data_IF_974325402455
#
_entry.id   IF_974325402455
#
_cell.length_a   1.000
_cell.length_b   1.000
_cell.length_c   1.000
_cell.angle_alpha   90.00
_cell.angle_beta   90.00
_cell.angle_gamma   90.00
#
_symmetry.space_group_name_H-M   'P 1'
#
loop_
_entity.id
_entity.type
_entity.pdbx_description
1 polymer ?
#
# COMPACT_ATOMS: atom_id res chain seq x y z
N UNK A 1 7.01 -1.99 -4.45
CA UNK A 1 6.17 -0.45 -4.75
C UNK A 1 7.04 0.40 -4.40
N UNK A 2 6.79 1.46 -5.78
CA UNK A 2 7.25 3.08 -5.94
C UNK A 2 6.36 3.61 -5.43
N UNK A 3 7.26 5.36 -5.81
CA UNK A 3 5.69 6.17 -5.29
C UNK A 3 5.00 6.31 -6.11
N UNK A 4 4.95 5.69 -7.62
CA UNK A 4 3.92 5.77 -8.03
C UNK A 4 2.46 4.66 -8.27
N UNK A 5 3.37 3.68 -8.49
CA UNK A 5 2.85 1.96 -8.70
C UNK A 5 3.73 1.01 -8.24
N UNK A 6 3.21 0.11 -9.02
CA UNK A 6 4.10 -1.54 -8.57
C UNK A 6 3.33 -2.38 -9.47
N UNK A 7 3.96 -3.63 -9.15
CA UNK A 7 2.76 -5.25 -8.62
C UNK A 7 2.46 -5.45 -7.70
N UNK A 8 1.45 -6.03 -7.76
CA UNK A 8 0.79 -6.35 -6.46
C UNK A 8 1.39 -7.53 -6.28
N UNK A 9 1.31 -8.15 -4.87
CA UNK A 9 1.97 -9.20 -4.42
C UNK A 9 2.02 -10.49 -5.51
N UNK A 10 3.30 -11.70 -5.17
CA UNK A 10 2.49 -12.50 -6.00
C UNK A 10 1.94 -13.38 -5.73
N UNK A 11 0.62 -13.26 -5.00
CA UNK A 11 -0.38 -14.03 -4.55
C UNK A 11 -1.59 -13.30 -3.96
N UNK A 12 -2.53 -14.11 -3.70
CA UNK A 12 -3.95 -13.68 -2.95
C UNK A 12 -3.38 -13.47 -1.61
N UNK A 13 -2.56 -13.97 -0.87
CA UNK A 13 -2.08 -13.91 0.48
C UNK A 13 -1.16 -12.46 0.67
N UNK A 14 -0.69 -12.04 -0.35
CA UNK A 14 -0.02 -10.67 -0.22
C UNK A 14 -0.27 -9.92 -1.04
N UNK A 15 -0.84 -9.08 -0.51
CA UNK A 15 -1.54 -7.24 -1.15
C UNK A 15 -0.32 -6.41 -0.76
N UNK A 16 -0.52 -5.60 -1.68
CA UNK A 16 0.64 -4.31 -1.63
C UNK A 16 -0.19 -3.10 -0.86
N UNK A 17 0.04 -3.00 0.21
CA UNK A 17 -0.56 -2.01 0.84
C UNK A 17 0.05 -0.77 1.14
N UNK A 18 -0.14 0.47 1.04
CA UNK A 18 0.13 2.04 0.82
C UNK A 18 -0.61 2.56 2.32
N UNK A 19 0.10 2.93 3.48
CA UNK A 19 -0.37 3.56 4.68
C UNK A 19 -0.15 4.41 5.19
N UNK A 20 -0.90 5.47 5.12
CA UNK A 20 -1.00 6.57 5.83
C UNK A 20 -1.38 7.08 7.37
N UNK A 21 -0.48 7.34 8.00
CA UNK A 21 -0.61 7.56 9.28
C UNK A 21 -1.42 9.12 9.91
N UNK A 22 -2.83 9.36 10.53
CA UNK A 22 -3.10 10.72 10.87
C UNK A 22 -2.45 11.07 11.98
N UNK A 23 -1.58 12.47 11.37
CA UNK A 23 -0.84 12.71 12.01
C UNK A 23 -1.68 13.90 13.72
N UNK A 24 -2.58 14.08 13.53
CA UNK A 24 -3.48 14.64 14.68
C UNK A 24 -5.08 14.60 14.21
N UNK A 25 -6.02 14.43 14.99
CA UNK A 25 -7.29 14.76 14.95
C UNK A 25 -7.50 15.99 13.59
N UNK A 26 -8.13 15.02 12.78
CA UNK A 26 -8.97 16.05 11.86
C UNK A 26 -10.01 15.47 10.50
N UNK A 27 -10.66 16.55 10.13
CA UNK A 27 -10.91 15.61 8.88
C UNK A 27 -10.19 15.93 7.68
N UNK A 28 -9.82 15.20 6.93
CA UNK A 28 -9.03 14.70 5.84
C UNK A 28 -9.98 14.43 4.45
N UNK A 29 -9.85 14.90 3.29
CA UNK A 29 -10.38 14.32 1.91
C UNK A 29 -8.93 13.55 1.45
N UNK A 30 -9.27 12.56 0.65
CA UNK A 30 -8.84 11.78 -0.30
C UNK A 30 -9.12 12.15 -1.66
N UNK A 31 -8.10 12.62 -2.54
CA UNK A 31 -8.06 13.10 -4.31
C UNK A 31 -7.23 11.46 -4.65
N UNK A 32 -7.66 10.98 -5.56
CA UNK A 32 -7.07 9.34 -5.73
C UNK A 32 -7.46 9.05 -7.61
N UNK A 33 -6.98 8.54 -8.09
CA UNK A 33 -7.04 7.99 -9.43
C UNK A 33 -6.48 6.81 -9.29
N UNK A 34 -7.09 5.62 -9.48
CA UNK A 34 -5.70 4.22 -9.65
C UNK A 34 -6.24 3.70 -11.32
N UNK A 35 -4.69 3.46 -11.72
CA UNK A 35 -5.18 2.93 -13.18
C UNK A 35 -4.80 1.41 -13.39
N UNK A 36 -4.87 0.52 -14.24
CA UNK A 36 -4.72 -0.92 -14.48
C UNK A 36 -3.86 -0.41 -16.16
N UNK A 37 -2.82 -0.79 -16.28
CA UNK A 37 -1.96 -0.19 -17.31
C UNK A 37 -2.22 -1.11 -18.52
N UNK A 38 -2.77 -2.52 -18.28
CA UNK A 38 -2.24 -3.45 -19.16
C UNK A 38 -3.95 -3.99 -19.43
N UNK A 39 -3.68 -4.34 -20.88
CA UNK A 39 -4.98 -5.59 -21.29
C UNK A 39 -4.80 -6.63 -21.44
N UNK A 40 -3.07 -7.53 -21.20
CA UNK A 40 -3.40 -8.42 -20.21
C UNK A 40 -4.17 -9.07 -19.13
N UNK A 41 -3.95 -10.14 -18.78
CA UNK A 41 -4.56 -10.63 -17.49
C UNK A 41 -5.72 -9.84 -17.20
N UNK A 42 -6.15 -10.28 -15.80
CA UNK A 42 -7.61 -10.02 -15.37
C UNK A 42 -7.97 -8.67 -14.24
N UNK A 43 -6.75 -8.08 -14.26
CA UNK A 43 -7.20 -6.63 -13.96
C UNK A 43 -6.70 -6.46 -12.45
N UNK A 44 -6.53 -5.65 -11.65
CA UNK A 44 -6.57 -5.38 -9.89
C UNK A 44 -8.03 -5.28 -9.40
N UNK A 45 -7.50 -5.31 -7.87
CA UNK A 45 -8.66 -5.29 -7.02
C UNK A 45 -8.34 -3.52 -6.24
N UNK A 46 -8.71 -2.94 -5.85
CA UNK A 46 -8.26 -1.68 -5.22
C UNK A 46 -9.36 -1.26 -3.57
N UNK A 47 -9.05 -1.11 -2.74
CA UNK A 47 -9.34 -0.29 -1.33
C UNK A 47 -8.82 0.50 -1.29
N UNK A 48 -9.43 1.29 -0.51
CA UNK A 48 -9.21 2.69 0.48
C UNK A 48 -9.84 2.02 1.85
N UNK A 49 -8.90 1.48 2.99
CA UNK A 49 -9.53 1.47 4.22
C UNK A 49 -9.52 2.27 5.22
N UNK A 50 -10.22 2.55 5.98
CA UNK A 50 -9.85 2.96 7.32
C UNK A 50 -9.59 2.37 8.51
N UNK A 51 -8.68 2.48 9.30
CA UNK A 51 -8.85 1.43 10.26
C UNK A 51 -10.30 1.54 11.38
N UNK A 52 -10.39 2.51 11.71
CA UNK A 52 -11.69 2.54 12.31
C UNK A 52 -13.38 2.46 11.67
N UNK A 53 -13.33 3.35 11.00
CA UNK A 53 -14.33 3.16 9.92
C UNK A 53 -14.70 1.58 8.97
N UNK A 54 -13.66 1.47 8.18
CA UNK A 54 -13.60 -0.14 7.44
C UNK A 54 -13.33 0.81 5.99
N UNK A 55 -14.07 0.04 4.99
CA UNK A 55 -13.89 0.44 3.30
C UNK A 55 -14.89 1.86 3.14
N UNK A 56 -13.79 2.46 2.78
CA UNK A 56 -14.11 3.86 2.21
C UNK A 56 -14.64 3.83 0.46
N UNK A 57 -13.88 2.94 0.30
CA UNK A 57 -13.56 3.11 -1.12
C UNK A 57 -13.55 1.42 -1.75
N UNK A 58 -13.79 0.59 -2.67
CA UNK A 58 -13.52 -0.04 -3.29
C UNK A 58 -13.56 0.06 -4.92
N UNK A 59 -12.88 -0.93 -5.45
CA UNK A 59 -12.97 -0.97 -7.10
C UNK A 59 -12.50 -2.19 -7.72
N UNK A 60 -12.78 -3.02 -8.42
CA UNK A 60 -12.32 -3.72 -9.36
C UNK A 60 -11.71 -3.12 -10.98
N UNK A 61 -10.57 -2.91 -11.59
CA UNK A 61 -9.88 -2.32 -12.57
C UNK A 61 -9.43 -3.55 -13.66
N UNK A 62 -9.67 -3.17 -14.83
CA UNK A 62 -8.88 -4.07 -16.31
C UNK A 62 -8.78 -2.99 -17.09
N UNK A 63 -7.81 -3.01 -17.48
CA UNK A 63 -7.33 -1.95 -18.14
C UNK A 63 -7.88 -0.62 -18.57
N UNK A 64 -8.08 -0.14 -17.42
CA UNK A 64 -9.27 1.24 -17.60
C UNK A 64 -8.23 1.84 -15.90
N UNK A 65 -8.63 3.16 -16.26
CA UNK A 65 -8.54 4.58 -15.07
C UNK A 65 -10.22 4.16 -13.93
N UNK A 66 -9.63 4.56 -12.79
CA UNK A 66 -10.94 5.07 -12.21
C UNK A 66 -10.47 6.10 -10.95
N UNK A 67 -11.22 7.21 -10.72
CA UNK A 67 -11.15 7.99 -9.77
C UNK A 67 -12.28 7.18 -8.68
N UNK A 68 -11.17 7.04 -7.17
CA UNK A 68 -11.69 6.65 -6.07
C UNK A 68 -11.34 7.95 -4.66
N UNK A 69 -12.10 8.85 -5.12
CA UNK A 69 -12.05 10.15 -4.28
C UNK A 69 -12.69 9.84 -3.22
N UNK A 70 -12.60 9.75 -1.45
CA UNK A 70 -13.06 10.65 -0.17
C UNK A 70 -13.27 11.46 -0.17
N UNK A 71 -14.64 12.04 -0.15
CA UNK A 71 -14.80 13.53 -0.23
C UNK A 71 -14.11 14.29 1.29
N UNK A 72 -14.69 13.37 2.75
CA UNK A 72 -14.34 13.51 3.75
C UNK A 72 -14.87 12.17 4.60
N UNK A 73 -13.46 12.12 5.72
CA UNK A 73 -13.53 10.75 6.92
C UNK A 73 -12.99 11.40 8.08
N UNK A 74 -13.17 11.25 8.95
CA UNK A 74 -12.65 11.95 10.31
C UNK A 74 -11.94 11.05 10.48
N UNK A 75 -10.75 11.46 11.26
CA UNK A 75 -9.84 10.55 12.02
C UNK A 75 -9.41 11.14 13.37
N UNK A 76 -8.83 10.31 14.09
CA UNK A 76 -7.97 10.69 15.43
C UNK A 76 -6.46 10.40 15.10
N UNK A 77 -5.91 11.49 15.68
CA UNK A 77 -4.23 10.89 15.59
C UNK A 77 -4.07 9.44 16.13
N UNK A 78 -3.05 8.75 14.95
CA UNK A 78 -2.75 7.66 15.28
C UNK A 78 -3.60 6.75 13.92
N UNK A 79 -4.78 6.98 13.36
CA UNK A 79 -5.54 6.53 12.84
C UNK A 79 -4.84 6.23 11.13
N UNK A 80 -5.36 5.29 10.63
CA UNK A 80 -4.76 4.70 9.03
C UNK A 80 -5.68 5.18 7.69
N UNK A 81 -5.48 5.48 7.10
CA UNK A 81 -5.50 4.90 5.85
C UNK A 81 -5.12 4.03 4.76
N UNK A 82 -5.71 3.18 4.27
CA UNK A 82 -4.41 2.25 4.07
C UNK A 82 -4.86 1.84 2.89
N UNK A 83 -4.14 1.97 1.12
CA UNK A 83 -4.62 2.35 -0.29
C UNK A 83 -4.17 0.69 -0.29
N UNK A 84 -4.61 -0.33 -0.22
CA UNK A 84 -4.65 -1.76 -0.53
C UNK A 84 -5.14 -1.71 -2.29
N UNK A 85 -4.12 -2.50 -2.97
CA UNK A 85 -4.07 -3.63 -4.24
C UNK A 85 -3.76 -4.15 -3.94
N UNK A 86 -4.74 -5.37 -4.50
CA UNK A 86 -4.63 -6.85 -4.92
C UNK A 86 -4.55 -7.58 -6.59
N UNK A 87 -4.18 -8.32 -7.06
CA UNK A 87 -4.14 -9.03 -7.84
C UNK A 87 -6.40 -9.32 -7.99
N UNK A 88 -6.13 -9.56 -9.23
CA UNK A 88 -7.93 -10.02 -9.29
C UNK A 88 -7.86 -11.62 -9.66
N UNK A 89 -7.36 -12.46 -9.15
CA UNK A 89 -7.15 -13.81 -9.48
C UNK A 89 -6.20 -14.64 -9.66
N UNK A 90 -5.84 -14.52 -11.13
CA UNK A 90 -4.45 -14.66 -12.15
C UNK A 90 -3.36 -13.62 -11.21
N UNK A 91 -1.99 -13.98 -11.25
CA UNK A 91 -1.18 -13.37 -11.08
C UNK A 91 -0.74 -13.18 -12.47
N UNK A 92 -0.87 -12.22 -13.29
CA UNK A 92 -0.38 -11.97 -14.72
C UNK A 92 -1.02 -10.75 -14.90
N UNK A 93 0.25 -9.41 -15.31
CA UNK A 93 0.58 -8.68 -15.57
C UNK A 93 -0.31 -7.38 -14.83
N UNK A 94 -0.14 -7.57 -13.42
CA UNK A 94 -1.09 -6.78 -12.61
C UNK A 94 -0.61 -5.21 -12.23
N UNK A 95 0.18 -4.88 -13.44
CA UNK A 95 0.74 -3.26 -13.67
C UNK A 95 0.20 -2.27 -12.95
N UNK A 96 -0.20 -1.47 -11.96
CA UNK A 96 -0.83 -0.44 -11.60
C UNK A 96 0.10 1.27 -11.05
N UNK A 97 -0.32 2.21 -11.58
CA UNK A 97 -0.12 3.69 -10.83
C UNK A 97 -1.31 3.67 -9.85
N UNK A 98 -1.06 4.45 -8.94
CA UNK A 98 -1.75 4.60 -7.84
C UNK A 98 -1.29 5.78 -6.76
N UNK A 99 -1.37 6.81 -6.63
CA UNK A 99 -0.68 7.89 -6.07
C UNK A 99 -1.77 8.76 -5.50
N UNK A 100 -2.45 8.20 -3.94
CA UNK A 100 -3.40 9.42 -3.25
C UNK A 100 -2.49 10.43 -2.90
N UNK A 101 -3.48 11.51 -3.04
CA UNK A 101 -3.29 12.95 -2.55
C UNK A 101 -4.28 12.81 -0.87
N UNK A 102 -3.72 13.20 0.11
CA UNK A 102 -4.33 13.77 1.15
C UNK A 102 -4.70 14.63 1.32
N UNK A 103 -5.11 15.30 2.08
CA UNK A 103 -5.51 17.11 2.49
C UNK A 103 -6.31 17.11 3.84
N UNK A 104 -5.83 17.95 4.68
CA UNK A 104 -6.39 17.78 6.11
C UNK A 104 -7.20 19.11 5.65
N UNK A 105 -8.86 19.01 6.22
CA UNK A 105 -9.64 20.15 5.42
C UNK A 105 -9.37 21.88 6.61
N UNK A 106 -8.97 21.86 7.73
CA UNK A 106 -8.81 23.00 8.44
C UNK A 106 -7.65 24.11 7.98
N UNK A 107 -6.51 23.41 7.82
CA UNK A 107 -4.93 23.49 8.01
C UNK A 107 -4.24 23.76 6.52
N UNK A 108 -5.43 22.79 5.37
CA UNK A 108 -4.64 22.79 4.40
C UNK A 108 -3.65 22.25 3.94
N UNK A 109 -3.01 21.03 5.19
CA UNK A 109 -1.92 20.56 5.06
C UNK A 109 -2.30 19.10 3.98
N UNK A 110 -1.14 19.18 3.56
CA UNK A 110 -1.14 17.83 2.03
C UNK A 110 -0.09 16.66 2.39
N UNK A 111 -0.43 16.02 1.88
CA UNK A 111 0.50 14.58 1.97
C UNK A 111 -0.07 14.18 0.53
N UNK A 112 1.41 13.53 -0.26
CA UNK A 112 0.97 13.26 -2.08
C UNK A 112 1.89 12.14 -1.96
N UNK A 113 1.44 10.92 -2.00
CA UNK A 113 1.99 9.83 -2.29
C UNK A 113 3.42 9.59 -3.18
N UNK A 114 3.35 10.29 -4.48
CA UNK A 114 4.15 10.21 -5.69
C UNK A 114 5.76 11.31 -5.02
N UNK A 115 5.31 12.00 -4.10
CA UNK A 115 6.37 13.00 -3.89
C UNK A 115 6.94 12.90 -2.54
N UNK A 116 6.39 12.17 -1.39
CA UNK A 116 6.76 11.64 0.25
C UNK A 116 6.54 10.41 0.41
N UNK A 117 6.37 9.87 -0.63
CA UNK A 117 6.76 8.26 -0.38
C UNK A 117 8.12 7.85 -0.17
N UNK A 118 8.94 7.49 1.00
CA UNK A 118 10.28 7.45 0.92
C UNK A 118 10.76 5.68 0.97
N UNK A 119 9.62 5.02 0.17
CA UNK A 119 9.49 3.13 -0.08
C UNK A 119 9.38 2.51 1.54
N UNK A 120 9.66 1.08 1.61
CA UNK A 120 10.18 0.89 2.59
C UNK A 120 11.37 0.82 3.38
N UNK A 121 11.37 1.38 4.36
CA UNK A 121 12.60 1.85 5.01
C UNK A 121 13.56 0.33 4.99
N UNK A 122 14.72 0.06 4.33
CA UNK A 122 15.61 -0.81 4.98
C UNK A 122 15.47 -1.41 6.38
N UNK A 123 15.04 -1.92 6.91
CA UNK A 123 15.17 -2.70 8.16
C UNK A 123 16.62 -3.56 7.93
N UNK A 124 17.81 -2.45 9.07
CA UNK A 124 18.99 -3.23 9.21
C UNK A 124 18.35 -3.98 10.32
N UNK A 125 18.66 -5.77 10.14
CA UNK A 125 18.63 -6.37 11.13
C UNK A 125 20.01 -5.59 12.21
N UNK A 126 19.18 -5.98 13.24
CA UNK A 126 19.99 -5.53 14.64
C UNK A 126 21.27 -6.29 14.76
N UNK A 127 21.89 -6.07 15.84
CA UNK A 127 23.02 -6.97 15.87
C UNK A 127 22.25 -8.50 16.59
N UNK A 128 21.22 -8.65 17.28
CA UNK A 128 21.02 -9.83 17.71
C UNK A 128 20.25 -10.62 16.61
N UNK A 129 19.41 -9.83 15.62
CA UNK A 129 18.62 -10.35 14.72
C UNK A 129 19.77 -10.96 13.31
N UNK A 130 20.76 -10.50 13.50
CA UNK A 130 22.14 -10.81 12.43
C UNK A 130 22.51 -11.57 13.24
N UNK A 131 22.72 -12.06 14.37
CA UNK A 131 23.51 -13.55 15.22
C UNK A 131 22.15 -14.64 15.31
N UNK A 132 21.17 -14.51 15.31
CA UNK A 132 20.35 -15.15 15.44
C UNK A 132 19.86 -15.72 13.95
N UNK A 133 20.13 -15.28 12.54
CA UNK A 133 20.30 -15.27 11.30
C UNK A 133 22.08 -16.41 11.16
N UNK A 134 23.13 -15.83 11.50
CA UNK A 134 24.14 -16.52 11.90
C UNK A 134 24.15 -18.10 12.05
N UNK A 135 23.24 -17.90 13.21
CA UNK A 135 23.25 -19.42 14.07
C UNK A 135 21.69 -20.55 13.37
N UNK A 136 21.45 -19.63 12.61
CA UNK A 136 20.03 -20.27 11.75
C UNK A 136 20.84 -21.21 10.19
N UNK A 137 21.66 -20.48 9.98
CA UNK A 137 22.54 -20.42 8.99
C UNK A 137 23.71 -21.67 9.47
N UNK A 138 24.31 -21.47 10.24
CA UNK A 138 25.53 -22.30 10.43
C UNK A 138 24.51 -23.76 10.85
N UNK A 139 23.44 -23.66 11.45
CA UNK A 139 22.85 -25.31 11.82
C UNK A 139 22.19 -25.94 10.67
N UNK A 140 22.50 -25.12 9.10
CA UNK A 140 21.88 -26.06 8.17
C UNK A 140 23.55 -26.41 7.30
N UNK A 141 24.54 -25.93 7.56
CA UNK A 141 26.12 -26.57 7.51
C UNK A 141 26.65 -27.67 8.41
N UNK A 142 26.06 -28.14 9.41
CA UNK A 142 26.43 -29.35 10.25
C UNK A 142 25.64 -30.48 9.39
N UNK A 143 25.18 -30.94 8.42
CA UNK A 143 24.66 -32.03 7.98
C UNK A 143 25.21 -32.12 6.44
N UNK A 144 26.60 -32.13 6.39
CA UNK A 144 27.15 -33.06 5.09
C UNK A 144 27.28 -34.15 5.83
N UNK A 145 26.85 -35.20 5.17
CA UNK A 145 27.76 -36.88 5.49
C UNK A 145 27.42 -37.00 3.72
#
# INVERSE_FOLDING_TARGET
MTATGGHPGNDLQHCAVRRWIAPADGTYAVTSTVQHQVAAGNGIRCWIFANREGVLGEQSLHNRQQEMNVPSVSLKAGETLDFVVDINGELNSDQHLWSPVIRETTTQQIWNAEQDFAGPKPSWLNSWEQLAQVLLIANELMFVD
#
